data_IF_766903828198
#
_entry.id   IF_766903828198
#
_cell.length_a   1.000
_cell.length_b   1.000
_cell.length_c   1.000
_cell.angle_alpha   90.00
_cell.angle_beta   90.00
_cell.angle_gamma   90.00
#
_symmetry.space_group_name_H-M   'P 1'
#
loop_
_entity.id
_entity.type
_entity.pdbx_description
1 polymer ?
#
# COMPACT_ATOMS: atom_id res chain seq x y z
N UNK A 1 61.22 54.88 17.77
CA UNK A 1 60.98 54.46 17.11
C UNK A 1 61.19 52.85 16.54
N UNK A 2 62.05 52.07 16.98
CA UNK A 2 62.30 50.80 17.36
C UNK A 2 61.64 49.74 18.15
N UNK A 3 60.76 50.70 19.35
CA UNK A 3 60.12 49.54 20.38
C UNK A 3 58.47 49.98 19.60
N UNK A 4 58.72 50.90 19.04
CA UNK A 4 56.78 50.97 18.13
C UNK A 4 56.87 50.17 17.45
N UNK A 5 57.95 49.62 16.75
CA UNK A 5 57.74 48.62 15.68
C UNK A 5 56.98 47.38 15.95
N UNK A 6 57.97 47.05 17.21
CA UNK A 6 58.17 45.36 18.43
C UNK A 6 56.85 45.27 18.29
N UNK A 7 56.02 46.44 19.53
CA UNK A 7 54.79 46.39 19.63
C UNK A 7 53.89 46.37 18.28
N UNK A 8 53.65 46.75 17.37
CA UNK A 8 53.10 46.80 16.37
C UNK A 8 53.44 45.25 15.46
N UNK A 9 54.14 45.11 15.44
CA UNK A 9 54.20 43.45 14.92
C UNK A 9 53.69 42.48 16.11
N UNK A 10 53.85 42.42 17.39
CA UNK A 10 53.38 41.66 18.25
C UNK A 10 52.15 41.71 18.34
N UNK A 11 51.34 42.84 17.97
CA UNK A 11 49.92 42.86 17.89
C UNK A 11 49.47 41.97 16.38
N UNK A 12 49.88 42.83 15.41
CA UNK A 12 49.96 41.40 14.02
C UNK A 12 50.21 40.13 14.39
N UNK A 13 50.85 39.99 15.12
CA UNK A 13 50.75 38.62 15.10
C UNK A 13 50.32 37.71 16.15
N UNK A 14 49.68 38.55 17.49
CA UNK A 14 48.38 38.17 17.90
C UNK A 14 47.30 38.42 17.34
N UNK A 15 46.72 39.41 16.31
CA UNK A 15 45.98 39.20 15.62
C UNK A 15 46.07 38.09 14.79
N UNK A 16 46.54 38.12 13.85
CA UNK A 16 46.76 36.61 13.01
C UNK A 16 46.40 35.09 13.90
N UNK A 17 47.63 35.00 14.64
CA UNK A 17 46.88 34.11 15.74
C UNK A 17 45.89 33.50 15.97
N UNK A 18 44.92 34.64 16.39
CA UNK A 18 43.69 34.79 16.77
C UNK A 18 42.57 34.66 15.95
N UNK A 19 42.80 35.28 14.57
CA UNK A 19 42.19 34.87 13.45
C UNK A 19 42.53 33.16 12.64
N UNK A 20 43.89 32.66 13.20
CA UNK A 20 43.96 31.26 12.68
C UNK A 20 42.89 29.88 13.84
N UNK A 21 43.19 30.74 14.82
CA UNK A 21 42.42 30.27 15.72
C UNK A 21 40.69 30.07 15.52
N UNK A 22 40.20 30.39 15.47
CA UNK A 22 38.73 31.53 14.66
C UNK A 22 38.87 30.49 13.59
N UNK A 23 39.38 30.16 12.22
CA UNK A 23 39.66 29.68 11.35
C UNK A 23 39.21 28.24 11.25
N UNK A 24 40.38 27.71 12.41
CA UNK A 24 40.32 26.12 12.50
C UNK A 24 39.13 26.13 13.41
N UNK A 25 38.55 26.88 14.26
CA UNK A 25 37.45 26.33 14.96
C UNK A 25 36.02 26.51 13.87
N UNK A 26 36.29 27.42 13.37
CA UNK A 26 35.03 26.95 12.10
C UNK A 26 35.39 25.82 11.01
N UNK A 27 36.60 25.48 10.19
CA UNK A 27 36.44 24.63 9.89
C UNK A 27 36.33 23.01 10.61
N UNK A 28 36.66 23.37 12.12
CA UNK A 28 36.04 21.43 12.49
C UNK A 28 34.82 21.97 12.95
N UNK A 29 34.23 23.09 12.80
CA UNK A 29 32.51 22.81 12.93
C UNK A 29 32.07 22.69 11.35
N UNK A 30 32.34 23.12 10.29
CA UNK A 30 32.02 22.65 9.30
C UNK A 30 32.01 21.59 8.72
N UNK A 31 33.18 20.46 9.20
CA UNK A 31 33.68 19.19 8.88
C UNK A 31 32.24 18.38 9.35
N UNK A 32 31.95 19.03 10.97
CA UNK A 32 31.01 17.93 11.14
C UNK A 32 29.19 18.06 10.44
N UNK A 33 29.20 19.20 10.15
CA UNK A 33 27.79 19.54 9.74
C UNK A 33 28.82 18.63 7.78
N UNK A 34 29.01 18.62 7.53
CA UNK A 34 28.92 17.85 6.08
C UNK A 34 28.81 15.67 6.43
N UNK A 35 28.51 15.86 7.46
CA UNK A 35 28.47 14.41 7.93
C UNK A 35 26.75 14.34 8.37
N UNK A 36 26.50 15.55 8.70
CA UNK A 36 24.94 15.78 8.81
C UNK A 36 24.27 15.63 7.48
N UNK A 37 24.85 16.46 6.87
CA UNK A 37 24.14 16.73 5.50
C UNK A 37 24.14 15.19 4.91
N UNK A 38 25.27 14.75 5.19
CA UNK A 38 25.46 13.30 4.09
C UNK A 38 24.98 12.10 4.81
N UNK A 39 24.34 12.10 6.21
CA UNK A 39 23.34 11.42 6.04
C UNK A 39 21.96 11.71 6.00
N UNK A 40 21.52 12.90 5.60
CA UNK A 40 20.74 13.08 5.54
C UNK A 40 20.27 12.75 4.08
N UNK A 41 21.33 13.18 3.21
CA UNK A 41 21.06 12.64 1.85
C UNK A 41 20.80 11.14 1.80
N UNK A 42 21.46 10.14 2.47
CA UNK A 42 21.18 8.60 2.51
C UNK A 42 19.84 8.50 3.22
N UNK A 43 18.93 9.39 3.88
CA UNK A 43 17.76 9.02 4.76
C UNK A 43 16.97 9.24 3.59
N UNK A 44 17.03 10.59 2.72
CA UNK A 44 15.92 10.84 1.92
C UNK A 44 16.39 10.04 0.49
N UNK A 45 17.33 9.56 0.60
CA UNK A 45 17.31 8.43 -0.57
C UNK A 45 16.25 7.17 -0.34
N UNK A 46 16.57 6.75 1.27
CA UNK A 46 16.10 5.39 1.74
C UNK A 46 14.53 5.87 1.65
N UNK A 47 14.19 7.31 2.08
CA UNK A 47 13.06 7.67 2.13
C UNK A 47 11.55 7.56 0.63
N UNK A 48 12.74 7.88 -0.12
CA UNK A 48 12.16 7.63 -1.49
C UNK A 48 11.92 6.15 -2.31
N UNK A 49 12.86 5.32 -1.76
CA UNK A 49 12.81 3.98 -2.14
C UNK A 49 11.44 3.43 -1.58
N UNK A 50 11.42 3.73 -0.05
CA UNK A 50 10.44 3.34 0.75
C UNK A 50 8.56 4.04 0.24
N UNK A 51 8.91 5.22 -0.33
CA UNK A 51 7.48 5.68 -0.97
C UNK A 51 7.32 4.80 -2.41
N UNK A 52 8.06 4.91 -3.02
CA UNK A 52 7.80 4.29 -3.99
C UNK A 52 7.16 2.85 -4.16
N UNK A 53 7.85 2.09 -3.35
CA UNK A 53 7.11 0.62 -2.66
C UNK A 53 6.29 0.56 -2.54
N UNK A 54 6.09 1.69 -1.52
CA UNK A 54 4.68 1.66 -0.61
C UNK A 54 3.49 1.79 -1.41
N UNK A 55 3.85 3.14 -2.49
CA UNK A 55 2.64 3.28 -4.26
C UNK A 55 2.18 2.21 -4.85
N UNK A 56 3.84 1.35 -5.04
CA UNK A 56 3.59 -0.24 -5.48
C UNK A 56 2.39 -1.06 -4.96
N UNK A 57 2.51 -1.20 -3.39
CA UNK A 57 1.40 -1.76 -2.75
C UNK A 57 0.13 -1.17 -2.67
N UNK A 58 -0.26 0.07 -2.81
CA UNK A 58 -1.52 0.98 -2.83
C UNK A 58 -1.96 0.52 -4.39
N UNK A 59 -1.09 0.54 -5.12
CA UNK A 59 -1.83 0.55 -6.29
C UNK A 59 -1.79 -1.08 -7.35
N UNK A 60 -1.54 -2.13 -6.50
CA UNK A 60 -1.64 -2.73 -6.37
C UNK A 60 -3.08 -3.60 -5.28
N UNK A 61 -3.20 -2.87 -4.39
CA UNK A 61 -4.50 -3.05 -3.61
C UNK A 61 -5.82 -2.33 -4.21
N UNK A 62 -5.49 -0.78 -5.05
CA UNK A 62 -6.64 -0.63 -6.25
C UNK A 62 -6.78 -1.67 -7.01
N UNK A 63 -6.09 -1.93 -7.75
CA UNK A 63 -6.27 -3.20 -8.66
C UNK A 63 -7.05 -4.67 -8.75
N UNK A 64 -6.56 -5.13 -7.53
CA UNK A 64 -7.53 -6.22 -6.75
C UNK A 64 -8.83 -5.94 -6.54
N UNK A 65 -8.70 -4.98 -5.70
CA UNK A 65 -10.33 -4.16 -5.53
C UNK A 65 -11.35 -4.14 -6.75
N UNK A 66 -10.54 -3.19 -7.39
CA UNK A 66 -11.58 -3.49 -9.06
C UNK A 66 -11.96 -4.79 -9.42
N UNK A 67 -10.63 -5.52 -9.31
CA UNK A 67 -11.33 -7.26 -9.70
C UNK A 67 -12.38 -7.74 -9.10
N UNK A 68 -11.91 -7.14 -7.71
CA UNK A 68 -13.16 -7.94 -6.83
C UNK A 68 -13.80 -6.96 -7.35
N UNK A 69 -14.56 -6.05 -7.28
CA UNK A 69 -15.92 -5.42 -8.00
C UNK A 69 -16.33 -6.21 -9.16
N UNK A 70 -15.38 -6.54 -9.97
CA UNK A 70 -15.71 -6.72 -11.34
C UNK A 70 -16.03 -7.98 -11.32
N UNK A 71 -15.78 -9.45 -10.54
CA UNK A 71 -15.78 -10.55 -10.15
C UNK A 71 -17.55 -10.53 -9.49
N UNK A 72 -17.71 -9.16 -8.70
CA UNK A 72 -18.91 -9.22 -7.67
C UNK A 72 -19.52 -9.09 -8.80
N UNK A 73 -19.90 -8.12 -9.59
CA UNK A 73 -20.62 -7.72 -11.05
C UNK A 73 -21.39 -8.92 -11.30
N UNK A 74 -20.40 -9.70 -11.68
CA UNK A 74 -20.37 -11.40 -12.60
C UNK A 74 -21.11 -11.90 -11.99
N UNK A 75 -20.87 -12.30 -10.78
CA UNK A 75 -21.65 -13.10 -9.60
C UNK A 75 -23.12 -12.77 -9.74
N UNK A 76 -23.24 -11.33 -9.50
CA UNK A 76 -24.92 -10.40 -9.19
C UNK A 76 -25.31 -11.16 -10.91
N UNK A 77 -24.98 -10.97 -11.89
CA UNK A 77 -25.37 -11.31 -13.24
C UNK A 77 -25.95 -12.62 -13.17
N UNK A 78 -24.87 -13.52 -12.67
CA UNK A 78 -25.17 -15.18 -12.78
C UNK A 78 -26.21 -14.98 -11.63
N UNK A 79 -26.59 -14.29 -10.27
CA UNK A 79 -27.68 -14.60 -9.29
C UNK A 79 -29.11 -14.32 -10.08
N UNK A 80 -28.56 -13.20 -11.08
CA UNK A 80 -30.25 -12.83 -11.77
C UNK A 80 -30.66 -13.28 -12.89
N UNK A 81 -29.77 -14.09 -13.43
CA UNK A 81 -29.80 -15.32 -14.52
C UNK A 81 -30.43 -16.26 -14.19
N UNK A 82 -30.07 -16.41 -12.71
CA UNK A 82 -30.66 -17.66 -11.73
C UNK A 82 -32.04 -17.44 -11.57
N UNK A 83 -32.84 -16.34 -11.05
CA UNK A 83 -33.63 -15.99 -10.30
C UNK A 83 -34.82 -15.48 -12.03
N UNK A 84 -34.09 -15.39 -13.30
CA UNK A 84 -34.82 -15.52 -13.87
C UNK A 84 -35.48 -17.01 -14.94
N UNK A 85 -34.23 -17.84 -14.27
CA UNK A 85 -34.89 -19.27 -14.83
C UNK A 85 -35.66 -19.73 -13.45
N UNK A 86 -35.59 -19.75 -12.30
CA UNK A 86 -36.37 -20.05 -11.74
C UNK A 86 -38.01 -19.56 -11.49
N UNK A 87 -37.88 -18.30 -11.83
CA UNK A 87 -39.72 -17.97 -12.42
C UNK A 87 -40.17 -18.65 -13.44
N UNK A 88 -39.31 -19.08 -14.60
CA UNK A 88 -39.79 -19.70 -15.51
C UNK A 88 -39.99 -21.07 -15.13
N UNK A 89 -38.70 -21.41 -14.24
CA UNK A 89 -38.79 -23.15 -13.96
C UNK A 89 -40.67 -23.23 -13.43
N UNK A 90 -40.64 -22.12 -12.28
CA UNK A 90 -42.36 -22.07 -11.87
C UNK A 90 -43.36 -22.31 -12.48
N UNK A 91 -43.02 -21.10 -13.47
CA UNK A 91 -44.27 -21.01 -13.79
C UNK A 91 -44.86 -22.71 -15.08
N UNK A 92 -43.25 -23.40 -15.47
CA UNK A 92 -44.16 -24.59 -15.88
C UNK A 92 -43.95 -25.64 -15.38
N UNK A 93 -44.11 -25.35 -13.68
CA UNK A 93 -44.03 -26.84 -12.74
C UNK A 93 -45.60 -26.40 -12.45
N UNK A 94 -45.88 -25.21 -12.13
CA UNK A 94 -47.84 -25.40 -11.81
C UNK A 94 -48.39 -25.21 -13.13
N UNK A 95 -47.92 -25.02 -14.76
CA UNK A 95 -48.37 -25.89 -15.30
C UNK A 95 -48.37 -27.25 -15.63
N UNK A 96 -47.11 -27.74 -15.14
CA UNK A 96 -47.24 -29.07 -15.22
C UNK A 96 -48.69 -29.86 -14.64
N UNK A 97 -48.38 -28.98 -12.80
CA UNK A 97 -49.39 -29.53 -12.11
C UNK A 97 -50.67 -29.34 -12.56
N UNK A 98 -51.43 -27.98 -13.44
CA UNK A 98 -52.57 -27.85 -13.64
C UNK A 98 -52.88 -29.03 -14.82
N UNK A 99 -52.25 -29.47 -16.11
CA UNK A 99 -52.26 -30.31 -16.67
C UNK A 99 -52.08 -31.56 -16.15
N UNK A 100 -51.70 -32.45 -15.24
CA UNK A 100 -51.86 -33.62 -14.54
C UNK A 100 -52.68 -33.48 -13.57
N UNK A 101 -53.50 -32.54 -12.79
CA UNK A 101 -55.22 -33.08 -12.46
C UNK A 101 -56.40 -32.29 -12.92
N UNK A 102 -55.69 -32.59 -14.54
CA UNK A 102 -57.15 -32.45 -15.51
C UNK A 102 -58.04 -33.63 -15.12
N UNK A 103 -58.95 -33.64 -15.87
CA UNK A 103 -59.88 -35.03 -15.95
C UNK A 103 -59.44 -35.83 -17.07
N UNK A 104 -59.10 -35.28 -18.05
CA UNK A 104 -58.61 -36.07 -19.67
C UNK A 104 -56.84 -35.57 -19.52
N UNK A 105 -55.81 -35.95 -18.98
CA UNK A 105 -54.62 -35.59 -18.80
C UNK A 105 -54.15 -36.26 -19.99
N UNK A 106 -53.63 -34.90 -20.78
CA UNK A 106 -52.64 -35.05 -22.36
C UNK A 106 -51.52 -35.40 -22.32
N UNK A 107 -50.79 -36.42 -22.08
CA UNK A 107 -49.82 -37.25 -21.62
C UNK A 107 -48.67 -36.80 -22.86
N UNK A 108 -48.37 -36.22 -24.04
CA UNK A 108 -47.81 -35.69 -24.96
C UNK A 108 -47.51 -34.27 -24.14
N UNK A 109 -48.53 -33.54 -24.16
CA UNK A 109 -47.98 -32.37 -23.07
C UNK A 109 -47.34 -32.12 -21.84
N UNK A 110 -47.40 -32.93 -21.09
CA UNK A 110 -47.06 -33.32 -19.20
C UNK A 110 -45.77 -33.91 -19.80
N UNK A 111 -45.41 -34.59 -20.82
CA UNK A 111 -44.03 -35.22 -21.13
C UNK A 111 -42.96 -33.66 -21.61
N UNK A 112 -43.65 -33.07 -22.49
CA UNK A 112 -43.72 -31.97 -23.13
C UNK A 112 -42.70 -30.82 -22.01
N UNK A 113 -43.47 -30.16 -21.06
CA UNK A 113 -43.90 -29.71 -20.03
C UNK A 113 -42.66 -29.95 -19.11
N UNK A 114 -42.54 -31.27 -18.59
CA UNK A 114 -41.93 -32.10 -17.61
C UNK A 114 -40.49 -31.96 -18.44
N UNK A 115 -40.21 -32.26 -19.40
CA UNK A 115 -38.89 -31.70 -20.14
C UNK A 115 -38.27 -30.69 -20.47
N UNK A 116 -38.99 -29.50 -20.18
CA UNK A 116 -38.80 -28.10 -20.17
C UNK A 116 -38.47 -27.63 -18.48
N UNK A 117 -38.86 -28.24 -17.34
CA UNK A 117 -38.69 -28.28 -15.97
C UNK A 117 -37.85 -28.51 -15.73
N UNK A 118 -37.24 -30.00 -16.18
CA UNK A 118 -35.76 -30.71 -16.06
C UNK A 118 -34.35 -29.97 -16.88
N UNK A 119 -34.81 -29.32 -17.88
CA UNK A 119 -33.76 -28.26 -18.83
C UNK A 119 -33.66 -27.07 -17.65
N UNK A 120 -34.68 -26.37 -17.32
CA UNK A 120 -34.42 -25.11 -16.38
C UNK A 120 -34.17 -25.38 -15.34
N UNK A 121 -33.73 -26.67 -14.86
CA UNK A 121 -33.46 -27.51 -13.33
C UNK A 121 -31.85 -27.48 -13.32
N UNK A 122 -31.43 -28.17 -14.71
CA UNK A 122 -29.86 -28.35 -15.06
C UNK A 122 -29.56 -26.90 -15.70
N UNK A 123 -30.13 -26.11 -16.16
CA UNK A 123 -29.78 -24.36 -16.21
C UNK A 123 -29.33 -23.93 -15.06
N UNK A 124 -30.28 -24.01 -14.09
CA UNK A 124 -29.76 -23.38 -12.81
C UNK A 124 -28.78 -23.72 -12.27
N UNK A 125 -28.51 -25.36 -12.20
CA UNK A 125 -27.40 -25.69 -11.59
C UNK A 125 -25.99 -25.01 -11.95
N UNK A 126 -25.75 -25.53 -13.33
CA UNK A 126 -24.63 -24.67 -14.51
C UNK A 126 -24.31 -23.39 -13.98
N UNK A 127 -25.30 -22.55 -14.09
CA UNK A 127 -25.46 -21.02 -13.50
C UNK A 127 -25.04 -20.80 -11.94
N UNK A 128 -25.47 -21.72 -11.20
CA UNK A 128 -25.31 -21.70 -9.82
C UNK A 128 -23.57 -22.06 -9.38
N UNK A 129 -23.11 -22.87 -10.18
CA UNK A 129 -21.58 -23.39 -10.16
C UNK A 129 -21.12 -22.07 -11.02
N UNK A 130 -21.44 -21.19 -11.98
CA UNK A 130 -20.89 -19.94 -12.22
C UNK A 130 -20.78 -18.90 -10.84
N UNK A 131 -21.58 -18.80 -10.48
CA UNK A 131 -21.87 -17.66 -9.73
C UNK A 131 -21.25 -17.81 -8.59
N UNK A 132 -20.93 -19.40 -7.71
CA UNK A 132 -20.12 -19.60 -6.80
C UNK A 132 -18.72 -19.75 -7.46
N UNK A 133 -18.19 -19.37 -8.82
CA UNK A 133 -16.83 -19.35 -9.24
C UNK A 133 -16.58 -17.78 -9.04
N UNK A 134 -17.49 -16.87 -9.72
CA UNK A 134 -16.64 -15.63 -9.73
C UNK A 134 -16.70 -15.34 -8.20
N UNK A 135 -17.82 -15.63 -7.44
CA UNK A 135 -17.47 -15.01 -5.38
C UNK A 135 -16.55 -15.89 -5.88
N UNK A 136 -15.88 -17.01 -5.51
CA UNK A 136 -14.63 -17.38 -5.17
C UNK A 136 -13.49 -16.69 -5.70
N UNK A 137 -13.62 -16.15 -6.83
CA UNK A 137 -12.35 -15.13 -7.76
C UNK A 137 -12.41 -13.49 -6.78
N UNK A 138 -13.82 -13.24 -6.41
CA UNK A 138 -14.25 -12.21 -5.96
C UNK A 138 -13.29 -12.26 -4.80
N UNK A 139 -13.39 -13.20 -3.79
CA UNK A 139 -13.10 -13.69 -1.88
C UNK A 139 -11.38 -13.62 -2.47
N UNK A 140 -10.74 -14.32 -3.68
CA UNK A 140 -9.42 -14.12 -3.83
C UNK A 140 -8.87 -13.14 -4.00
N UNK A 141 -9.34 -12.14 -4.80
CA UNK A 141 -9.00 -10.86 -4.93
C UNK A 141 -9.14 -9.52 -3.89
N UNK A 142 -10.39 -10.02 -2.90
CA UNK A 142 -10.64 -9.02 -1.86
C UNK A 142 -9.26 -9.83 -0.90
N UNK A 143 -8.89 -10.97 -0.80
CA UNK A 143 -7.62 -11.31 0.08
C UNK A 143 -6.37 -11.11 -0.22
N UNK A 144 -6.19 -10.85 -1.41
CA UNK A 144 -5.33 -10.28 -1.68
C UNK A 144 -4.81 -8.44 -1.82
N UNK A 145 -6.05 -7.84 -1.98
CA UNK A 145 -6.18 -6.86 -1.96
C UNK A 145 -5.76 -6.32 -0.29
N UNK A 146 -6.39 -6.82 0.58
CA UNK A 146 -5.91 -6.67 2.20
C UNK A 146 -4.46 -7.07 2.32
N UNK A 147 -4.03 -7.88 2.05
CA UNK A 147 -2.67 -8.19 1.87
C UNK A 147 -2.18 -7.13 1.67
N UNK A 148 -2.25 -6.15 0.42
CA UNK A 148 -1.14 -5.21 -0.48
C UNK A 148 -1.94 -4.25 0.82
N UNK A 149 -2.66 -3.55 0.89
CA UNK A 149 -3.37 -2.67 1.63
C UNK A 149 -2.45 -2.61 3.02
N UNK A 150 -2.28 -3.71 4.30
CA UNK A 150 -1.76 -3.59 5.13
C UNK A 150 0.05 -3.77 4.78
N UNK A 151 0.63 -3.98 3.41
CA UNK A 151 1.98 -3.97 3.20
C UNK A 151 2.23 -2.50 3.12
N UNK A 152 1.06 -1.84 2.33
CA UNK A 152 0.92 -0.17 2.28
C UNK A 152 0.69 0.62 3.32
N UNK A 153 -0.08 0.24 4.09
CA UNK A 153 -0.15 0.90 5.67
C UNK A 153 1.77 0.85 6.19
N UNK A 154 1.74 -0.33 6.43
CA UNK A 154 2.93 -0.94 7.39
C UNK A 154 4.20 0.15 6.13
N UNK A 155 4.21 0.05 5.52
CA UNK A 155 5.21 1.11 4.60
C UNK A 155 4.67 2.57 4.77
N UNK A 156 3.96 3.19 4.65
CA UNK A 156 3.46 3.98 4.87
C UNK A 156 4.37 4.92 6.42
N UNK A 157 4.18 3.66 7.45
CA UNK A 157 4.77 3.98 8.58
C UNK A 157 6.22 4.55 9.03
N UNK A 158 6.99 3.56 7.74
CA UNK A 158 8.07 3.63 7.81
C UNK A 158 8.54 5.44 6.63
N UNK A 159 7.76 5.44 5.90
CA UNK A 159 7.88 6.89 5.53
C UNK A 159 7.63 8.05 6.34
N UNK A 160 6.89 8.04 7.10
CA UNK A 160 6.54 8.61 8.23
C UNK A 160 8.04 8.88 9.00
N UNK A 161 8.38 7.94 9.59
CA UNK A 161 9.60 8.01 10.75
C UNK A 161 10.88 8.48 9.92
N UNK A 162 10.77 7.86 7.96
CA UNK A 162 11.82 8.76 7.51
C UNK A 162 11.40 10.42 7.85
N UNK A 163 10.39 10.91 6.98
CA UNK A 163 10.28 11.95 7.24
C UNK A 163 10.41 12.88 8.59
N UNK A 164 10.34 12.45 9.86
CA UNK A 164 10.67 12.91 11.00
C UNK A 164 12.10 13.04 11.14
N UNK A 165 12.75 11.89 10.56
CA UNK A 165 14.56 11.66 10.47
C UNK A 165 14.54 13.11 10.06
N UNK A 166 14.11 13.29 8.72
CA UNK A 166 14.90 14.51 7.82
C UNK A 166 14.37 15.70 8.53
N UNK A 167 13.34 15.93 9.16
CA UNK A 167 13.09 17.24 9.57
C UNK A 167 14.12 17.75 10.90
N UNK A 168 14.02 16.40 12.09
CA UNK A 168 15.24 16.53 12.97
C UNK A 168 16.65 17.02 12.32
N UNK A 169 17.16 16.22 11.20
CA UNK A 169 18.27 16.41 10.80
C UNK A 169 18.55 17.86 10.08
N UNK A 170 17.66 18.57 9.76
CA UNK A 170 17.28 19.53 8.95
C UNK A 170 17.17 20.62 10.38
N UNK A 171 16.77 20.58 11.42
CA UNK A 171 16.92 21.39 12.43
C UNK A 171 17.81 21.15 13.41
N UNK A 172 18.68 20.34 13.14
CA UNK A 172 20.01 20.08 13.70
C UNK A 172 20.92 20.88 12.82
N UNK A 173 20.92 21.40 11.30
CA UNK A 173 22.23 21.98 10.96
C UNK A 173 22.09 23.40 10.99
N UNK A 174 20.56 23.85 11.48
CA UNK A 174 20.16 24.86 11.64
C UNK A 174 20.51 25.67 13.06
N UNK A 175 20.73 24.73 13.97
CA UNK A 175 20.74 25.38 15.59
C UNK A 175 22.25 24.13 15.94
N UNK A 176 22.56 23.65 15.16
CA UNK A 176 24.37 23.63 15.18
C UNK A 176 24.69 22.16 16.58
N UNK A 177 22.94 21.55 17.58
CA UNK A 177 23.02 21.31 18.22
C UNK A 177 23.56 19.19 17.81
N UNK A 178 24.57 18.78 18.27
CA UNK A 178 24.81 17.31 18.53
C UNK A 178 23.64 16.43 18.40
N UNK A 179 22.94 16.55 19.68
CA UNK A 179 21.67 15.69 20.18
C UNK A 179 20.46 15.63 19.32
N UNK A 180 20.24 16.26 18.63
CA UNK A 180 19.88 16.31 17.27
C UNK A 180 20.46 15.68 16.42
N UNK A 181 20.85 15.46 15.62
CA UNK A 181 21.74 14.38 14.79
C UNK A 181 21.55 13.11 15.09
N UNK A 182 21.94 12.87 16.59
CA UNK A 182 21.83 11.07 17.06
C UNK A 182 20.39 10.96 16.99
N UNK A 183 19.61 11.94 17.54
CA UNK A 183 17.66 11.44 17.64
C UNK A 183 17.62 10.97 16.13
N UNK A 184 17.91 11.94 15.14
CA UNK A 184 18.03 11.87 13.59
C UNK A 184 17.99 10.26 12.78
N UNK A 185 18.68 9.97 13.31
CA UNK A 185 20.02 8.81 12.90
C UNK A 185 19.39 7.68 13.57
N UNK A 186 18.47 8.01 14.80
CA UNK A 186 18.01 6.53 15.27
C UNK A 186 16.57 6.25 14.75
N UNK A 187 16.01 7.50 14.77
CA UNK A 187 14.05 7.46 13.68
C UNK A 187 14.51 6.88 12.36
N UNK A 188 15.83 7.24 11.33
CA UNK A 188 16.37 6.76 10.61
C UNK A 188 16.51 5.24 10.44
N UNK A 189 17.20 4.58 11.31
CA UNK A 189 17.79 3.36 11.32
C UNK A 189 16.38 2.83 12.37
N UNK A 190 15.21 2.98 12.52
CA UNK A 190 14.01 2.41 12.93
C UNK A 190 13.15 2.58 11.96
N UNK A 191 13.24 3.07 11.02
CA UNK A 191 12.49 3.45 9.80
C UNK A 191 13.49 2.48 8.51
N UNK A 192 14.54 2.39 8.84
CA UNK A 192 15.11 1.54 7.53
C UNK A 192 14.37 -0.07 7.64
N UNK A 193 14.51 -0.50 9.21
CA UNK A 193 14.74 -1.52 9.69
C UNK A 193 13.39 -2.16 9.80
N UNK A 194 12.27 -1.12 10.24
CA UNK A 194 10.59 -1.69 9.73
C UNK A 194 10.43 -1.49 7.88
N UNK A 195 10.98 -0.62 7.38
CA UNK A 195 11.37 -0.42 5.71
C UNK A 195 11.53 -2.62 5.22
N UNK A 196 12.49 -2.77 5.74
CA UNK A 196 13.29 -4.28 5.56
C UNK A 196 12.47 -5.26 5.91
N UNK A 197 11.68 -4.79 7.52
CA UNK A 197 10.46 -5.90 8.00
C UNK A 197 9.55 -6.29 6.87
N UNK A 198 8.62 -5.06 6.64
CA UNK A 198 7.81 -5.26 5.25
C UNK A 198 8.54 -5.57 3.91
N UNK A 199 9.69 -5.41 3.44
CA UNK A 199 10.05 -6.10 2.47
C UNK A 199 10.08 -7.31 2.45
N UNK A 200 10.97 -7.95 3.20
CA UNK A 200 11.25 -9.37 3.29
C UNK A 200 10.91 -10.61 4.66
N UNK A 201 10.04 -9.70 5.51
CA UNK A 201 9.94 -10.80 6.33
C UNK A 201 8.61 -10.73 6.25
N UNK A 202 7.26 -10.21 6.05
CA UNK A 202 6.34 -9.88 5.56
C UNK A 202 5.54 -10.90 4.19
N UNK A 203 4.86 -11.58 4.76
CA UNK A 203 4.68 -12.92 3.73
C UNK A 203 3.42 -11.97 2.32
N UNK A 204 3.58 -11.84 1.29
CA UNK A 204 2.79 -11.27 0.37
C UNK A 204 1.18 -11.89 0.26
#
# INVERSE_FOLDING_TARGET
MMNSDLDELKQLVAELRADHLAQKAKEKREGWTKYVSLTMVVIAVLAAVASMRGGGFSTRTLKEMNQATLHQAEASDQWAFFEAKSIKANLYQIELERLTAAPVPDAPAIAKIRAKVAGYEKDKADITAAAKKFEGLRDEARRVADRAAEHSRRMGLSITLFQIAISLGAMCLIVKKRPLWLISIIFGAIATMQMVYVLYLLPL
#
